data_IF_968484368578
#
_entry.id   IF_968484368578
#
_cell.length_a   1.000
_cell.length_b   1.000
_cell.length_c   1.000
_cell.angle_alpha   90.00
_cell.angle_beta   90.00
_cell.angle_gamma   90.00
#
_symmetry.space_group_name_H-M   'P 1'
#
loop_
_entity.id
_entity.type
_entity.pdbx_description
1 polymer ?
#
# COMPACT_ATOMS: atom_id res chain seq x y z
N UNK A 1 -3.41 -22.55 -35.86
CA UNK A 1 -3.31 -21.65 -36.59
C UNK A 1 -4.38 -21.30 -37.79
N UNK A 2 -5.56 -22.60 -38.41
CA UNK A 2 -6.77 -21.33 -39.03
C UNK A 2 -7.47 -20.76 -38.03
N UNK A 3 -7.49 -20.96 -36.52
CA UNK A 3 -8.58 -19.81 -35.96
C UNK A 3 -8.13 -18.82 -35.32
N UNK A 4 -6.55 -19.30 -34.85
CA UNK A 4 -5.65 -18.57 -34.08
C UNK A 4 -5.72 -18.84 -32.29
N UNK A 5 -6.35 -19.74 -32.12
CA UNK A 5 -6.78 -20.13 -31.23
C UNK A 5 -6.90 -21.42 -30.84
N UNK A 6 -5.92 -22.55 -29.89
CA UNK A 6 -6.40 -23.65 -30.12
C UNK A 6 -7.77 -24.13 -29.53
N UNK A 7 -8.69 -25.53 -29.63
CA UNK A 7 -9.97 -26.33 -29.27
C UNK A 7 -9.47 -25.44 -27.74
N UNK A 8 -10.92 -25.65 -27.36
CA UNK A 8 -10.45 -25.11 -25.35
C UNK A 8 -9.99 -24.34 -24.72
N UNK A 9 -8.97 -23.01 -25.72
CA UNK A 9 -8.23 -22.21 -24.91
C UNK A 9 -8.17 -21.42 -23.87
N UNK A 10 -9.78 -21.34 -23.71
CA UNK A 10 -10.03 -20.59 -22.11
C UNK A 10 -10.50 -21.38 -21.51
N UNK A 11 -10.38 -22.48 -21.09
CA UNK A 11 -10.78 -23.62 -20.19
C UNK A 11 -9.72 -23.97 -19.61
N UNK A 12 -9.92 -24.34 -18.19
CA UNK A 12 -9.04 -24.91 -17.05
C UNK A 12 -8.75 -26.09 -17.31
N UNK A 13 -9.78 -27.41 -17.13
CA UNK A 13 -9.60 -28.61 -17.01
C UNK A 13 -9.67 -29.16 -18.12
N UNK A 14 -8.54 -29.30 -19.65
CA UNK A 14 -8.80 -29.56 -21.14
C UNK A 14 -8.56 -30.73 -21.12
N UNK A 15 -7.69 -31.71 -20.40
CA UNK A 15 -7.38 -32.99 -20.59
C UNK A 15 -9.01 -33.59 -20.75
N UNK A 16 -9.76 -33.41 -19.65
CA UNK A 16 -10.94 -34.63 -19.65
C UNK A 16 -12.35 -33.69 -20.92
N UNK A 17 -12.33 -32.61 -21.21
CA UNK A 17 -12.36 -32.62 -22.33
C UNK A 17 -11.93 -33.07 -23.77
N UNK A 18 -10.47 -33.18 -23.73
CA UNK A 18 -10.29 -34.14 -24.99
C UNK A 18 -10.73 -35.20 -24.42
N UNK A 19 -10.48 -36.07 -23.83
CA UNK A 19 -10.83 -37.30 -23.92
C UNK A 19 -12.33 -37.75 -24.02
N UNK A 20 -13.02 -36.92 -23.05
CA UNK A 20 -14.19 -37.43 -23.55
C UNK A 20 -15.83 -37.04 -24.38
N UNK A 21 -14.73 -35.88 -24.91
CA UNK A 21 -15.73 -35.02 -26.14
C UNK A 21 -15.05 -36.04 -27.62
N UNK A 22 -16.12 -35.76 -28.35
CA UNK A 22 -15.91 -35.65 -29.77
C UNK A 22 -14.56 -34.89 -30.14
N UNK A 23 -14.10 -35.52 -31.24
CA UNK A 23 -12.57 -34.64 -32.21
C UNK A 23 -13.27 -33.50 -32.71
N UNK A 24 -12.44 -32.47 -31.91
CA UNK A 24 -12.69 -30.83 -32.49
C UNK A 24 -13.11 -31.04 -33.85
N UNK A 25 -13.92 -29.51 -33.97
CA UNK A 25 -14.46 -28.78 -35.78
C UNK A 25 -13.67 -27.89 -35.11
N UNK A 26 -13.81 -27.44 -37.12
CA UNK A 26 -13.75 -25.69 -37.09
C UNK A 26 -14.76 -25.03 -37.03
N UNK A 27 -14.98 -23.90 -36.19
CA UNK A 27 -15.97 -23.13 -35.88
C UNK A 27 -16.62 -22.26 -37.26
N UNK A 28 -15.74 -22.06 -37.99
CA UNK A 28 -15.90 -21.19 -39.06
C UNK A 28 -16.17 -22.65 -40.41
N UNK A 29 -16.88 -22.00 -40.93
CA UNK A 29 -17.44 -22.75 -42.59
C UNK A 29 -16.87 -22.41 -43.52
N UNK A 30 -16.13 -21.28 -43.39
CA UNK A 30 -15.27 -20.74 -44.52
C UNK A 30 -14.22 -21.72 -45.05
N UNK A 31 -14.04 -22.73 -44.72
CA UNK A 31 -12.61 -23.60 -45.05
C UNK A 31 -12.98 -24.66 -45.91
N UNK A 32 -11.82 -24.93 -47.17
CA UNK A 32 -12.03 -26.24 -47.58
C UNK A 32 -12.44 -27.30 -47.09
N UNK A 33 -13.09 -28.09 -48.07
CA UNK A 33 -13.89 -29.31 -47.34
C UNK A 33 -12.03 -30.20 -47.73
N UNK A 34 -11.32 -30.02 -48.42
CA UNK A 34 -9.99 -30.91 -48.48
C UNK A 34 -9.31 -30.39 -47.21
N UNK A 35 -9.02 -28.88 -46.81
CA UNK A 35 -8.78 -28.85 -45.45
C UNK A 35 -9.37 -29.43 -44.19
N UNK A 36 -10.51 -29.92 -44.12
CA UNK A 36 -11.19 -30.22 -43.42
C UNK A 36 -11.31 -31.79 -42.81
N UNK A 37 -10.81 -32.53 -44.34
CA UNK A 37 -11.22 -33.85 -44.29
C UNK A 37 -9.68 -34.02 -43.47
N UNK A 38 -8.72 -33.38 -44.16
CA UNK A 38 -7.39 -33.48 -43.39
C UNK A 38 -7.28 -33.61 -41.79
N UNK A 39 -7.78 -32.61 -41.34
CA UNK A 39 -7.94 -32.08 -40.05
C UNK A 39 -8.65 -33.61 -39.24
N UNK A 40 -9.52 -33.96 -40.15
CA UNK A 40 -10.53 -35.26 -39.59
C UNK A 40 -9.44 -36.44 -39.62
N UNK A 41 -8.44 -36.77 -40.69
CA UNK A 41 -7.80 -37.69 -40.47
C UNK A 41 -6.36 -37.79 -38.97
N UNK A 42 -6.56 -36.38 -39.16
CA UNK A 42 -5.64 -35.84 -37.90
C UNK A 42 -5.68 -36.03 -36.33
N UNK A 43 -7.42 -35.91 -36.83
CA UNK A 43 -8.15 -35.62 -35.00
C UNK A 43 -8.66 -36.97 -34.66
N UNK A 44 -8.31 -37.96 -35.58
CA UNK A 44 -8.72 -39.72 -35.17
C UNK A 44 -8.81 -39.83 -33.53
N UNK A 45 -9.71 -40.40 -32.89
CA UNK A 45 -9.92 -40.58 -31.46
C UNK A 45 -9.42 -41.98 -31.48
N UNK A 46 -9.48 -42.88 -32.61
CA UNK A 46 -8.99 -44.07 -32.04
C UNK A 46 -7.55 -44.36 -32.86
N UNK A 47 -6.57 -44.42 -32.14
CA UNK A 47 -4.76 -44.30 -32.70
C UNK A 47 -4.86 -45.53 -33.88
N UNK A 48 -5.66 -46.61 -33.57
CA UNK A 48 -5.32 -47.57 -34.69
C UNK A 48 -6.12 -47.41 -35.65
N UNK A 49 -6.99 -45.94 -36.05
CA UNK A 49 -7.84 -45.68 -37.35
C UNK A 49 -7.06 -44.27 -37.64
N UNK A 50 -6.11 -43.77 -36.52
CA UNK A 50 -5.45 -42.64 -36.73
C UNK A 50 -4.74 -42.40 -37.98
N UNK A 51 -4.29 -41.52 -39.18
CA UNK A 51 -3.42 -41.85 -40.15
C UNK A 51 -1.82 -41.44 -39.58
N UNK A 52 -0.99 -42.35 -40.21
CA UNK A 52 0.48 -41.87 -39.83
C UNK A 52 0.86 -40.75 -40.51
N UNK A 53 2.07 -40.27 -40.12
CA UNK A 53 2.68 -38.97 -40.88
C UNK A 53 2.81 -39.62 -42.56
N UNK A 54 3.31 -40.76 -42.86
CA UNK A 54 3.20 -40.91 -44.06
C UNK A 54 2.13 -40.99 -45.03
N UNK A 55 0.96 -41.41 -44.15
CA UNK A 55 -0.44 -41.39 -45.14
C UNK A 55 -1.05 -40.15 -45.27
N UNK A 56 -0.66 -39.13 -44.01
CA UNK A 56 -0.75 -37.96 -43.93
C UNK A 56 0.00 -36.84 -45.15
N UNK A 57 1.35 -37.49 -45.61
CA UNK A 57 1.90 -36.92 -46.59
C UNK A 57 1.51 -36.74 -47.63
N UNK A 58 0.62 -37.97 -48.21
CA UNK A 58 0.28 -38.35 -49.10
C UNK A 58 -1.17 -37.55 -49.39
N UNK A 59 -2.05 -36.89 -48.47
CA UNK A 59 -3.20 -36.33 -48.22
C UNK A 59 -3.37 -35.13 -48.79
N UNK A 60 -4.50 -35.02 -49.98
CA UNK A 60 -4.91 -33.78 -51.24
C UNK A 60 -4.50 -32.34 -50.66
N UNK A 61 -4.65 -32.47 -49.37
CA UNK A 61 -4.56 -30.81 -48.61
C UNK A 61 -2.68 -30.75 -48.36
N UNK A 62 -2.05 -31.54 -48.52
CA UNK A 62 -0.52 -31.43 -48.50
C UNK A 62 0.42 -31.33 -50.18
N UNK A 63 -0.34 -32.61 -50.77
CA UNK A 63 0.37 -32.63 -52.40
C UNK A 63 -0.13 -32.12 -53.24
N UNK A 64 -1.38 -31.13 -52.91
CA UNK A 64 -1.85 -30.34 -53.88
C UNK A 64 -1.23 -28.72 -53.46
N UNK A 65 -0.46 -28.76 -52.80
CA UNK A 65 0.11 -27.28 -52.26
C UNK A 65 0.76 -26.56 -53.21
N UNK A 66 1.03 -25.32 -53.20
CA UNK A 66 1.53 -24.62 -54.27
C UNK A 66 2.95 -24.98 -54.18
N UNK A 67 3.77 -24.91 -55.04
CA UNK A 67 5.49 -24.71 -54.99
C UNK A 67 5.83 -23.95 -53.58
N UNK A 68 6.73 -24.72 -52.85
CA UNK A 68 7.23 -24.02 -51.52
C UNK A 68 7.95 -22.48 -51.88
N UNK A 69 8.33 -22.49 -52.75
CA UNK A 69 8.71 -21.45 -53.15
C UNK A 69 8.04 -19.79 -53.33
N UNK A 70 6.63 -20.26 -53.63
CA UNK A 70 5.88 -19.52 -54.04
C UNK A 70 5.28 -19.05 -52.40
N UNK A 71 4.76 -19.87 -51.61
CA UNK A 71 4.77 -19.92 -50.20
C UNK A 71 5.54 -18.83 -49.32
N UNK A 72 6.64 -19.41 -49.28
CA UNK A 72 7.92 -18.75 -49.22
C UNK A 72 7.89 -17.47 -49.35
N UNK A 73 7.86 -16.72 -50.48
CA UNK A 73 7.82 -15.38 -51.16
C UNK A 73 6.69 -14.68 -50.58
N UNK A 74 5.46 -15.42 -50.63
CA UNK A 74 4.45 -15.20 -49.75
C UNK A 74 4.18 -14.37 -48.24
N UNK A 75 5.28 -15.32 -47.48
CA UNK A 75 6.03 -15.21 -46.15
C UNK A 75 6.72 -14.16 -45.68
N UNK A 76 8.21 -14.22 -46.50
CA UNK A 76 8.79 -12.76 -46.95
C UNK A 76 8.02 -11.76 -47.13
N UNK A 77 6.86 -11.12 -48.06
CA UNK A 77 6.52 -10.15 -48.13
C UNK A 77 5.49 -9.74 -46.96
N UNK A 78 4.72 -10.72 -46.24
CA UNK A 78 4.06 -10.30 -45.14
C UNK A 78 4.54 -10.00 -44.26
N UNK A 79 5.78 -10.75 -43.96
CA UNK A 79 6.65 -10.30 -42.80
C UNK A 79 7.66 -8.91 -42.78
N UNK A 80 7.75 -8.76 -43.97
CA UNK A 80 8.41 -7.38 -44.82
C UNK A 80 7.59 -6.65 -44.26
N UNK A 81 5.92 -6.43 -44.99
CA UNK A 81 4.87 -5.80 -44.67
C UNK A 81 4.47 -5.06 -42.93
N UNK A 82 4.98 -6.46 -42.40
CA UNK A 82 4.72 -6.45 -41.11
C UNK A 82 6.00 -5.60 -40.22
N UNK A 83 6.85 -5.80 -40.31
CA UNK A 83 7.90 -4.91 -40.42
C UNK A 83 7.92 -3.62 -40.57
N UNK A 84 7.54 -3.46 -41.70
CA UNK A 84 7.22 -1.83 -42.40
C UNK A 84 5.54 -1.31 -42.02
N UNK A 85 4.71 -2.17 -41.02
CA UNK A 85 3.96 -1.51 -40.73
C UNK A 85 4.37 -0.23 -39.91
N UNK A 86 3.99 1.13 -39.90
CA UNK A 86 4.55 2.22 -39.59
C UNK A 86 4.20 2.43 -37.99
N UNK A 87 5.43 1.66 -37.56
CA UNK A 87 5.68 2.22 -35.87
C UNK A 87 5.41 3.81 -35.40
N UNK A 88 5.57 4.53 -36.33
CA UNK A 88 5.18 6.16 -36.78
C UNK A 88 3.70 6.14 -36.43
N UNK A 89 3.03 5.32 -36.61
CA UNK A 89 1.68 5.78 -35.42
C UNK A 89 1.24 5.13 -34.70
N UNK A 90 1.70 4.13 -34.02
CA UNK A 90 1.97 4.13 -32.34
C UNK A 90 2.64 4.58 -32.00
N UNK A 91 3.85 5.13 -32.68
CA UNK A 91 4.87 6.28 -31.72
C UNK A 91 4.00 7.75 -31.78
N UNK A 92 3.73 8.25 -33.01
CA UNK A 92 2.95 9.26 -33.07
C UNK A 92 1.66 9.44 -31.72
N UNK A 93 0.86 8.20 -31.68
CA UNK A 93 -0.22 8.21 -30.63
C UNK A 93 0.63 8.28 -29.52
N UNK A 94 1.59 7.44 -29.01
CA UNK A 94 2.28 7.58 -27.85
C UNK A 94 2.88 8.72 -27.28
N UNK A 95 3.88 9.52 -28.57
CA UNK A 95 4.19 10.66 -27.77
C UNK A 95 3.23 11.84 -27.58
N UNK A 96 1.85 11.86 -28.34
CA UNK A 96 0.55 12.29 -27.92
C UNK A 96 -0.08 12.65 -26.75
N UNK A 97 0.38 11.00 -26.21
CA UNK A 97 -0.30 11.07 -25.29
C UNK A 97 0.72 11.02 -24.39
N UNK A 98 2.12 10.94 -24.27
CA UNK A 98 2.75 11.81 -23.32
C UNK A 98 2.45 13.06 -23.11
N UNK A 99 2.52 13.81 -24.56
CA UNK A 99 2.46 15.33 -24.11
C UNK A 99 1.40 15.67 -23.55
N UNK A 100 0.20 14.96 -23.46
CA UNK A 100 -0.91 15.47 -22.72
C UNK A 100 -0.71 14.87 -21.28
N UNK A 101 -0.39 13.67 -20.93
CA UNK A 101 0.08 13.42 -19.56
C UNK A 101 0.65 14.51 -19.01
N UNK A 102 1.61 14.64 -19.48
CA UNK A 102 2.67 15.91 -18.78
C UNK A 102 2.07 17.32 -18.58
N UNK A 103 0.94 17.66 -19.60
CA UNK A 103 0.10 18.96 -19.54
C UNK A 103 -1.09 18.67 -18.09
N UNK A 104 -1.16 17.14 -18.14
CA UNK A 104 -2.33 16.63 -17.02
C UNK A 104 -1.46 17.11 -15.76
N UNK A 105 -0.11 16.58 -15.37
CA UNK A 105 0.31 16.58 -14.49
C UNK A 105 1.04 17.99 -13.79
N UNK A 106 0.84 19.09 -14.76
CA UNK A 106 1.33 20.28 -15.00
C UNK A 106 0.08 21.01 -14.16
N UNK A 107 -0.93 21.08 -14.52
CA UNK A 107 -2.42 21.36 -14.06
C UNK A 107 -2.69 20.76 -12.67
N UNK A 108 -2.35 19.61 -12.38
CA UNK A 108 -2.64 18.98 -11.13
C UNK A 108 -1.75 19.28 -9.81
N UNK A 109 -0.19 19.51 -10.13
CA UNK A 109 0.51 20.46 -10.00
C UNK A 109 0.32 21.91 -9.24
N UNK A 110 -0.13 22.61 -10.54
CA UNK A 110 -0.68 23.93 -10.25
C UNK A 110 -1.78 24.13 -9.05
N UNK A 111 -3.17 23.35 -9.58
CA UNK A 111 -4.22 23.05 -8.65
C UNK A 111 -3.87 22.58 -7.18
N UNK A 112 -2.93 21.51 -7.11
CA UNK A 112 -2.21 21.53 -5.66
C UNK A 112 -1.52 22.17 -4.86
N UNK A 113 -0.70 23.43 -5.94
CA UNK A 113 -0.15 24.65 -5.14
C UNK A 113 -1.31 25.71 -4.69
N UNK A 114 -2.33 25.97 -5.35
CA UNK A 114 -3.76 26.23 -4.83
C UNK A 114 -4.29 26.06 -3.60
N UNK A 115 -4.55 24.23 -3.68
CA UNK A 115 -5.16 23.93 -2.34
C UNK A 115 -4.34 24.10 -1.42
N UNK A 116 -2.65 23.71 -1.36
CA UNK A 116 -2.12 24.20 -0.29
C UNK A 116 -1.92 25.30 0.96
N UNK A 117 -2.68 24.88 1.85
CA UNK A 117 -3.41 26.03 2.49
C UNK A 117 -1.74 26.22 3.61
N UNK A 118 -1.25 27.46 2.87
CA UNK A 118 0.02 28.03 3.20
C UNK A 118 0.23 28.62 4.27
N UNK A 119 -1.43 29.73 4.09
CA UNK A 119 -2.05 30.09 5.36
C UNK A 119 -3.04 29.59 6.59
N UNK A 120 -3.23 28.45 5.89
CA UNK A 120 -4.26 27.72 7.69
C UNK A 120 -2.66 27.35 8.60
N UNK A 121 -1.82 26.91 7.59
CA UNK A 121 -0.28 26.62 8.31
C UNK A 121 0.39 27.83 9.15
N UNK A 122 0.27 28.77 8.72
CA UNK A 122 1.16 30.11 9.68
C UNK A 122 -0.26 30.63 10.10
N UNK A 123 -1.39 30.68 10.27
CA UNK A 123 -2.55 30.51 11.21
C UNK A 123 -2.16 29.87 12.71
N UNK A 124 -1.87 28.02 12.25
CA UNK A 124 -1.32 27.20 13.15
C UNK A 124 0.15 27.37 14.24
N UNK A 125 0.99 27.83 13.06
CA UNK A 125 1.71 28.15 13.90
C UNK A 125 1.92 29.69 14.61
N UNK A 126 1.16 30.47 14.47
CA UNK A 126 0.89 31.60 15.29
C UNK A 126 0.24 30.92 16.55
N UNK A 127 -0.38 29.95 16.35
CA UNK A 127 -1.66 29.89 17.16
C UNK A 127 -0.76 29.29 18.36
N UNK A 128 0.17 28.18 17.70
CA UNK A 128 1.43 27.43 18.73
C UNK A 128 1.96 28.35 19.41
N UNK A 129 2.63 29.55 18.36
CA UNK A 129 3.76 30.07 19.58
C UNK A 129 2.94 30.98 20.41
N UNK A 130 2.13 31.61 20.09
CA UNK A 130 0.61 32.00 21.36
C UNK A 130 0.69 31.39 22.52
N UNK A 131 0.57 29.76 22.38
CA UNK A 131 0.14 29.10 23.30
C UNK A 131 1.33 28.79 24.11
N UNK A 132 2.70 28.47 23.36
CA UNK A 132 4.03 28.77 24.30
C UNK A 132 3.99 29.79 25.34
N UNK A 133 4.15 31.14 24.38
CA UNK A 133 3.97 32.25 25.38
C UNK A 133 3.43 32.38 26.23
N UNK A 134 2.27 31.77 26.31
CA UNK A 134 1.13 31.70 27.31
C UNK A 134 1.34 30.62 28.47
N UNK A 135 2.14 29.55 28.23
CA UNK A 135 2.87 28.49 29.64
C UNK A 135 3.78 29.42 29.79
N UNK A 136 4.72 29.91 28.97
CA UNK A 136 6.05 30.43 29.62
C UNK A 136 5.42 31.30 30.71
N UNK A 137 4.77 32.23 30.77
CA UNK A 137 4.21 33.39 31.03
C UNK A 137 3.52 32.33 32.87
N UNK A 138 2.83 31.09 33.12
CA UNK A 138 1.84 30.35 33.62
C UNK A 138 3.77 30.06 34.40
N UNK A 139 4.47 29.10 33.64
CA UNK A 139 5.33 28.98 34.60
C UNK A 139 6.23 29.94 35.44
N UNK A 140 5.99 31.11 34.46
CA UNK A 140 6.58 32.48 35.64
C UNK A 140 6.23 32.55 37.02
N UNK A 141 4.69 33.10 36.59
CA UNK A 141 3.66 33.19 37.30
C UNK A 141 4.16 32.20 38.84
N UNK A 142 3.91 30.45 38.61
CA UNK A 142 4.47 29.87 39.06
C UNK A 142 5.32 30.11 40.15
N UNK A 143 6.49 30.15 39.67
CA UNK A 143 7.75 30.55 40.02
C UNK A 143 8.00 31.67 40.87
N UNK A 144 7.31 32.59 40.87
CA UNK A 144 6.87 33.87 41.30
C UNK A 144 5.88 33.73 43.16
N UNK A 145 5.51 32.56 42.49
CA UNK A 145 4.22 32.42 43.72
C UNK A 145 5.33 30.98 44.54
N UNK A 146 6.08 29.92 44.36
CA UNK A 146 6.48 29.16 45.01
C UNK A 146 7.51 30.70 45.76
N UNK A 147 8.68 31.21 44.79
CA UNK A 147 8.99 31.84 45.53
C UNK A 147 8.45 33.15 46.77
N UNK A 148 7.33 33.52 46.79
CA UNK A 148 6.51 34.14 47.73
C UNK A 148 6.22 33.19 49.06
N UNK A 149 5.77 32.09 48.50
CA UNK A 149 5.42 30.77 49.21
C UNK A 149 6.68 31.00 50.08
N UNK A 150 8.15 30.54 49.53
CA UNK A 150 9.45 30.48 50.43
C UNK A 150 9.91 31.66 51.37
N UNK A 151 9.31 32.82 50.83
CA UNK A 151 10.15 33.94 51.41
C UNK A 151 9.06 34.04 52.73
N UNK A 152 7.55 33.33 52.66
CA UNK A 152 6.69 33.57 53.53
C UNK A 152 6.64 32.09 54.29
N UNK A 153 7.52 31.47 54.08
CA UNK A 153 7.74 29.93 55.05
C UNK A 153 8.28 30.64 56.35
N UNK A 154 7.93 30.36 57.10
CA UNK A 154 9.05 30.78 58.77
C UNK A 154 9.68 29.43 59.04
N UNK A 155 10.49 29.57 58.61
CA UNK A 155 11.66 28.74 58.29
C UNK A 155 12.46 28.72 60.19
N UNK A 156 12.61 30.44 60.33
CA UNK A 156 13.39 30.47 61.35
C UNK A 156 12.16 30.04 62.96
N UNK A 157 10.88 30.50 62.44
CA UNK A 157 9.88 29.88 63.82
C UNK A 157 9.91 28.62 63.82
N UNK A 158 9.67 28.10 63.30
CA UNK A 158 9.91 26.50 62.97
C UNK A 158 11.14 26.09 63.83
N UNK A 159 12.09 26.12 63.44
CA UNK A 159 13.59 25.93 63.61
C UNK A 159 13.41 26.46 65.00
N UNK A 160 13.41 27.48 65.88
CA UNK A 160 12.99 28.35 66.76
C UNK A 160 12.41 27.14 67.94
N UNK A 161 11.06 27.36 67.50
CA UNK A 161 10.14 26.49 68.17
C UNK A 161 10.85 24.87 68.46
N UNK A 162 11.39 24.67 67.21
CA UNK A 162 12.05 23.00 67.44
C UNK A 162 13.47 22.93 68.53
N UNK A 163 14.09 23.88 68.67
CA UNK A 163 15.15 24.53 69.80
C UNK A 163 14.54 24.43 70.96
N UNK A 164 13.30 25.10 71.22
CA UNK A 164 13.23 25.46 72.38
C UNK A 164 12.62 24.54 73.22
N UNK A 165 11.89 23.57 72.19
CA UNK A 165 11.46 21.98 72.90
C UNK A 165 12.31 21.37 72.88
N UNK A 166 13.09 21.15 72.28
CA UNK A 166 14.64 20.18 72.19
C UNK A 166 15.47 20.62 73.97
N UNK A 167 15.50 21.96 74.28
CA UNK A 167 16.04 22.70 75.36
C UNK A 167 14.98 22.40 76.76
N UNK A 168 13.62 22.53 76.30
CA UNK A 168 12.63 22.20 77.38
C UNK A 168 13.23 20.60 77.70
N UNK A 169 13.09 19.73 76.66
CA UNK A 169 13.17 18.38 76.80
C UNK A 169 14.92 17.68 77.67
N UNK A 170 15.75 18.31 77.84
CA UNK A 170 17.52 18.07 78.59
C UNK A 170 17.37 19.22 79.54
N UNK A 171 16.53 20.15 79.86
CA UNK A 171 16.36 20.68 80.83
C UNK A 171 16.02 20.67 82.17
N UNK A 172 14.30 19.65 81.99
CA UNK A 172 13.32 19.90 82.37
C UNK A 172 13.82 18.95 84.22
N UNK A 173 14.43 19.23 84.96
CA UNK A 173 14.36 19.24 86.54
C UNK A 173 13.42 18.02 86.95
N UNK A 174 13.68 16.47 87.70
CA UNK A 174 12.93 15.53 87.77
C UNK A 174 11.78 15.82 88.68
N UNK A 175 11.73 17.00 89.32
CA UNK A 175 10.39 17.95 89.95
C UNK A 175 9.20 18.42 88.85
N UNK A 176 10.31 18.95 87.44
CA UNK A 176 9.06 19.37 86.26
C UNK A 176 8.73 18.27 86.00
N UNK A 177 9.42 16.76 86.00
CA UNK A 177 8.42 16.00 84.97
C UNK A 177 7.41 15.59 85.88
N UNK A 178 7.63 15.44 87.15
CA UNK A 178 6.30 15.13 88.22
C UNK A 178 5.08 16.06 88.09
N UNK A 179 5.48 16.93 88.50
CA UNK A 179 4.59 18.09 87.79
C UNK A 179 3.57 18.19 86.85
N UNK A 180 4.36 17.77 85.67
CA UNK A 180 3.90 17.89 84.21
C UNK A 180 2.60 16.55 84.26
N UNK A 181 3.36 15.39 84.67
CA UNK A 181 2.65 14.06 84.88
C UNK A 181 1.36 14.15 85.83
N UNK A 182 1.34 14.63 86.78
CA UNK A 182 0.35 15.05 87.77
C UNK A 182 -0.60 16.17 87.14
N UNK A 183 -0.10 16.71 86.38
CA UNK A 183 -0.93 18.04 85.42
C UNK A 183 -1.77 17.14 84.48
N UNK A 184 -1.31 16.24 83.83
CA UNK A 184 -2.10 15.23 82.66
C UNK A 184 -3.14 14.06 83.71
N UNK A 185 -2.53 13.89 84.55
CA UNK A 185 -3.39 12.96 85.74
C UNK A 185 -4.61 14.09 86.39
N UNK A 186 -4.49 15.05 86.15
CA UNK A 186 -5.44 15.70 87.79
C UNK A 186 -6.33 16.10 87.50
N UNK A 187 -7.36 16.24 85.97
CA UNK A 187 -8.19 16.97 86.75
C UNK A 187 -9.82 15.93 86.48
N UNK A 188 -10.15 15.59 87.77
CA UNK A 188 -11.22 14.45 87.51
C UNK A 188 -12.05 15.26 88.88
N UNK A 189 -13.10 15.79 88.51
CA UNK A 189 -14.35 16.76 89.94
C UNK A 189 -13.84 16.72 91.39
N UNK A 190 -14.54 17.58 92.12
CA UNK A 190 -16.09 17.97 92.04
C UNK A 190 -15.95 19.69 91.90
#
# INVERSE_FOLDING_TARGET
MAEGKTPYADQELVSDLIINNDSPRLISRTWSQTFVSFLESCLEKDPSRRWSAEELLQHPFITELPPAKTIRAEIEEHLRAVQNRPAKQGLRAVRWARKQLRRAREQLRGAREQLRPRWAMEQLQRAREQLQRAREQLQRAREHLWQAREHLRPRWAMEHLRRACDFCAIEASPEQKEAQQMALEGFACV
#
